data_IF_498995131496
#
_entry.id   IF_498995131496
#
_cell.length_a   1.000
_cell.length_b   1.000
_cell.length_c   1.000
_cell.angle_alpha   90.00
_cell.angle_beta   90.00
_cell.angle_gamma   90.00
#
_symmetry.space_group_name_H-M   'P 1'
#
loop_
_entity.id
_entity.type
_entity.pdbx_description
1 polymer ?
#
# COMPACT_ATOMS: atom_id res chain seq x y z
N UNK A 1 65.51 -42.10 3.82
CA UNK A 1 66.50 -41.97 4.09
C UNK A 1 66.00 -41.94 5.83
N UNK A 2 66.19 -41.93 6.69
CA UNK A 2 66.15 -42.85 7.71
C UNK A 2 66.43 -41.82 8.92
N UNK A 3 66.15 -41.91 10.18
CA UNK A 3 64.82 -41.27 11.21
C UNK A 3 65.33 -40.41 12.53
N UNK A 4 64.52 -40.06 12.65
CA UNK A 4 64.59 -39.84 14.30
C UNK A 4 63.05 -39.29 15.19
N UNK A 5 62.18 -40.49 15.91
CA UNK A 5 62.75 -40.82 16.95
C UNK A 5 62.62 -40.30 18.27
N UNK A 6 61.54 -40.18 19.40
CA UNK A 6 61.68 -39.79 20.60
C UNK A 6 60.54 -40.61 21.27
N UNK A 7 60.61 -41.79 21.98
CA UNK A 7 59.89 -42.45 22.61
C UNK A 7 59.85 -42.23 23.91
N UNK A 8 58.80 -43.08 25.27
CA UNK A 8 58.48 -42.82 26.44
C UNK A 8 59.31 -43.48 27.44
N UNK A 9 58.87 -43.03 28.54
CA UNK A 9 58.76 -43.63 30.12
C UNK A 9 59.39 -42.98 30.68
N UNK A 10 59.04 -43.15 32.16
CA UNK A 10 58.56 -44.65 32.85
C UNK A 10 57.34 -44.32 34.27
N UNK A 11 56.35 -45.49 34.40
CA UNK A 11 55.73 -46.31 35.52
C UNK A 11 57.10 -46.37 36.37
N UNK A 12 56.40 -45.65 37.41
CA UNK A 12 56.87 -46.10 38.71
C UNK A 12 55.37 -46.53 40.02
N UNK A 13 55.27 -47.91 39.88
CA UNK A 13 54.79 -49.13 41.22
C UNK A 13 55.38 -48.94 42.16
N UNK A 14 54.98 -47.90 43.61
CA UNK A 14 55.37 -48.57 44.34
C UNK A 14 54.21 -49.75 45.35
N UNK A 15 54.33 -50.47 46.33
CA UNK A 15 53.53 -50.95 46.98
C UNK A 15 52.87 -50.68 48.06
N UNK A 16 51.51 -50.77 48.52
CA UNK A 16 50.91 -51.36 49.81
C UNK A 16 51.65 -50.83 51.28
N UNK A 17 50.52 -50.10 52.19
CA UNK A 17 50.98 -50.27 53.20
C UNK A 17 48.54 -50.15 53.90
N UNK A 18 48.88 -51.22 54.33
CA UNK A 18 47.76 -51.61 55.27
C UNK A 18 47.56 -51.06 56.75
N UNK A 19 46.89 -49.77 56.86
CA UNK A 19 46.26 -49.85 58.38
C UNK A 19 45.22 -49.72 58.15
N UNK A 20 44.02 -50.26 59.09
CA UNK A 20 42.91 -49.96 59.22
C UNK A 20 43.00 -49.21 60.48
N UNK A 21 41.67 -48.32 60.64
CA UNK A 21 41.34 -47.57 61.66
C UNK A 21 39.99 -47.13 61.25
N UNK A 22 38.92 -48.10 62.07
CA UNK A 22 37.70 -47.86 62.24
C UNK A 22 37.22 -46.41 62.80
N UNK A 23 36.77 -45.20 62.06
CA UNK A 23 35.84 -44.61 62.79
C UNK A 23 34.27 -44.96 62.09
N UNK A 24 33.31 -45.26 62.94
CA UNK A 24 31.72 -45.09 62.81
C UNK A 24 31.60 -44.05 62.34
N UNK A 25 31.78 -43.50 61.20
CA UNK A 25 30.98 -42.61 60.48
C UNK A 25 29.36 -42.96 60.78
N UNK A 26 28.27 -42.25 61.59
CA UNK A 26 27.37 -42.21 61.67
C UNK A 26 26.69 -41.64 60.42
N UNK A 27 26.60 -42.52 59.85
CA UNK A 27 25.20 -42.96 58.46
C UNK A 27 23.88 -42.15 58.94
N UNK A 28 24.27 -40.88 59.02
CA UNK A 28 23.19 -39.40 59.15
C UNK A 28 22.65 -39.48 57.78
N UNK A 29 21.56 -40.46 57.66
CA UNK A 29 19.88 -40.59 56.89
C UNK A 29 19.80 -39.47 56.23
N UNK A 30 20.40 -38.64 55.29
CA UNK A 30 19.71 -37.48 54.86
C UNK A 30 18.20 -37.90 54.72
N UNK A 31 17.24 -37.25 55.62
CA UNK A 31 15.77 -37.43 55.79
C UNK A 31 15.64 -36.66 54.33
N UNK A 32 14.84 -37.31 53.45
CA UNK A 32 14.18 -36.96 52.07
C UNK A 32 13.29 -36.04 51.87
N UNK A 33 13.12 -34.93 52.90
CA UNK A 33 12.65 -34.35 52.51
C UNK A 33 13.67 -32.97 52.10
N UNK A 34 14.98 -33.10 52.13
CA UNK A 34 16.30 -32.86 51.97
C UNK A 34 16.52 -32.22 50.24
N UNK A 35 16.49 -33.21 49.80
CA UNK A 35 16.30 -33.26 48.10
C UNK A 35 14.96 -32.25 47.48
N UNK A 36 13.55 -32.88 47.76
CA UNK A 36 12.73 -32.16 47.62
C UNK A 36 12.68 -30.77 47.80
N UNK A 37 13.62 -30.20 49.18
CA UNK A 37 13.21 -28.71 49.15
C UNK A 37 13.96 -28.10 48.45
N UNK A 38 14.80 -28.54 47.89
CA UNK A 38 16.18 -28.41 47.20
C UNK A 38 15.59 -28.64 45.59
N UNK A 39 14.55 -29.22 44.97
CA UNK A 39 13.74 -29.17 43.54
C UNK A 39 12.67 -27.91 43.59
N UNK A 40 11.82 -28.41 44.76
CA UNK A 40 10.80 -27.62 45.03
C UNK A 40 11.47 -25.83 44.46
N UNK A 41 12.76 -25.13 45.47
CA UNK A 41 13.73 -24.10 45.39
C UNK A 41 14.03 -24.37 44.26
N UNK A 42 14.41 -24.89 43.50
CA UNK A 42 14.80 -24.86 41.72
C UNK A 42 13.73 -24.67 41.34
N UNK A 43 12.37 -25.31 41.16
CA UNK A 43 11.04 -24.50 39.99
C UNK A 43 10.90 -23.66 40.67
N UNK A 44 10.69 -23.25 41.72
CA UNK A 44 10.24 -21.82 42.53
C UNK A 44 11.30 -20.88 41.81
N UNK A 45 12.63 -21.38 42.12
CA UNK A 45 13.27 -20.62 41.29
C UNK A 45 13.25 -19.94 39.92
N UNK A 46 13.04 -21.29 38.96
CA UNK A 46 13.08 -21.05 37.69
C UNK A 46 11.74 -20.83 37.38
N UNK A 47 10.29 -20.78 38.15
CA UNK A 47 9.31 -19.84 37.92
C UNK A 47 9.23 -18.49 38.08
N UNK A 48 10.10 -17.95 39.01
CA UNK A 48 10.25 -16.58 39.16
C UNK A 48 11.04 -15.94 38.26
N UNK A 49 12.31 -16.65 38.16
CA UNK A 49 13.09 -15.82 37.26
C UNK A 49 12.23 -16.27 35.69
N UNK A 50 11.40 -16.40 35.14
CA UNK A 50 10.58 -16.63 34.18
C UNK A 50 9.56 -15.93 34.49
N UNK A 51 9.61 -15.60 35.10
CA UNK A 51 8.09 -14.44 35.50
C UNK A 51 8.76 -13.14 35.49
N UNK A 52 9.69 -13.13 35.93
CA UNK A 52 10.42 -11.42 36.43
C UNK A 52 11.22 -11.31 34.80
N UNK A 53 11.58 -12.19 34.07
CA UNK A 53 11.90 -12.35 32.71
C UNK A 53 10.60 -11.72 31.59
N UNK A 54 9.62 -12.61 31.85
CA UNK A 54 8.15 -12.29 31.29
C UNK A 54 7.43 -11.08 31.68
N UNK A 55 7.93 -10.35 32.67
CA UNK A 55 7.13 -8.96 33.15
C UNK A 55 8.66 -7.77 32.70
N UNK A 56 9.74 -7.98 32.54
CA UNK A 56 10.89 -7.24 31.95
C UNK A 56 10.74 -7.39 30.44
N UNK A 57 9.95 -8.81 29.84
CA UNK A 57 9.22 -8.12 28.64
C UNK A 57 8.28 -7.18 28.13
N UNK A 58 7.58 -7.77 29.14
CA UNK A 58 6.51 -6.57 29.51
C UNK A 58 6.83 -4.65 29.20
N UNK A 59 6.72 -4.20 28.24
CA UNK A 59 8.10 -3.14 28.36
C UNK A 59 8.46 -3.30 27.11
N UNK A 60 7.67 -4.19 25.76
CA UNK A 60 9.18 -4.13 24.55
C UNK A 60 8.38 -2.55 23.93
N UNK A 61 9.55 -1.99 23.62
CA UNK A 61 9.40 -0.92 22.73
C UNK A 61 9.33 -1.15 21.57
N UNK A 62 8.45 -0.68 19.88
CA UNK A 62 8.60 -1.38 19.10
C UNK A 62 9.54 0.54 18.81
N UNK A 63 10.49 0.56 17.79
CA UNK A 63 10.86 1.16 16.95
C UNK A 63 10.19 1.35 15.73
N UNK A 64 9.50 2.49 15.40
CA UNK A 64 8.72 2.96 13.97
C UNK A 64 9.69 3.67 13.14
N UNK A 65 11.56 3.74 13.50
CA UNK A 65 11.76 4.72 12.52
C UNK A 65 12.70 3.28 11.63
N UNK A 66 12.53 2.15 11.77
CA UNK A 66 13.26 0.82 11.30
C UNK A 66 11.91 -0.08 10.64
N UNK A 67 10.71 1.31 10.24
CA UNK A 67 9.63 0.66 9.65
C UNK A 67 10.04 0.19 7.87
N UNK A 68 9.32 -1.15 7.63
CA UNK A 68 9.48 -1.60 5.84
C UNK A 68 8.35 -1.68 5.77
N UNK A 69 7.49 -0.70 4.47
CA UNK A 69 6.34 -0.80 3.86
C UNK A 69 6.57 -2.48 2.84
N UNK A 70 5.97 -3.49 3.96
CA UNK A 70 5.88 -4.85 2.91
C UNK A 70 5.11 -4.73 1.62
N UNK A 71 5.84 -5.13 0.52
CA UNK A 71 5.07 -5.01 -0.97
C UNK A 71 4.33 -6.34 -0.94
N UNK A 72 3.02 -6.48 -1.23
CA UNK A 72 2.81 -7.11 -1.61
C UNK A 72 1.34 -7.05 -2.44
N UNK A 73 1.32 -5.50 -2.81
CA UNK A 73 0.64 -4.95 -4.28
C UNK A 73 1.50 -4.37 -4.97
N UNK A 74 1.53 -4.52 -6.36
CA UNK A 74 2.35 -3.62 -7.44
C UNK A 74 2.10 -2.44 -7.53
N UNK A 75 1.04 -1.99 -6.99
CA UNK A 75 0.04 -0.53 -7.52
C UNK A 75 0.40 0.36 -6.57
N UNK A 76 1.60 0.75 -5.44
CA UNK A 76 1.96 1.33 -4.55
C UNK A 76 3.31 2.46 -5.31
N UNK A 77 2.71 3.38 -5.10
CA UNK A 77 3.87 4.18 -5.37
C UNK A 77 4.85 4.43 -4.15
N UNK A 78 6.16 4.49 -4.65
CA UNK A 78 7.24 4.56 -4.11
C UNK A 78 6.67 5.55 -3.34
N UNK A 79 6.51 7.59 -3.17
CA UNK A 79 6.10 8.25 -2.81
C UNK A 79 5.18 7.74 -1.70
N UNK A 80 4.52 6.96 -1.25
CA UNK A 80 3.56 6.69 -0.31
C UNK A 80 4.21 5.94 0.87
N UNK A 81 5.46 5.38 0.31
CA UNK A 81 6.12 4.42 1.56
C UNK A 81 7.07 5.43 2.25
N UNK A 82 7.53 6.65 1.79
CA UNK A 82 8.47 7.70 1.61
C UNK A 82 7.44 8.45 2.97
N UNK A 83 6.26 8.80 2.86
CA UNK A 83 5.13 9.58 3.43
C UNK A 83 4.75 8.90 4.87
N UNK A 84 4.82 7.20 4.62
CA UNK A 84 4.67 6.98 5.91
C UNK A 84 5.70 6.34 6.67
N UNK A 85 7.04 5.92 6.10
CA UNK A 85 8.26 5.99 7.06
C UNK A 85 8.79 7.03 7.69
N UNK A 86 7.90 8.46 7.02
CA UNK A 86 8.24 9.92 8.07
C UNK A 86 7.49 10.32 8.45
N UNK A 87 6.39 9.63 8.66
CA UNK A 87 5.42 10.01 9.60
C UNK A 87 5.30 8.88 10.64
N UNK A 88 6.37 7.70 10.38
CA UNK A 88 6.00 6.70 11.56
C UNK A 88 7.55 7.04 12.56
N UNK A 89 8.42 7.45 11.51
CA UNK A 89 9.40 8.37 11.94
C UNK A 89 9.34 9.51 13.16
N UNK A 90 8.57 10.23 12.76
CA UNK A 90 7.91 11.33 13.49
C UNK A 90 7.22 10.77 15.00
N UNK A 91 6.49 10.16 14.81
CA UNK A 91 5.92 8.85 16.07
C UNK A 91 7.13 8.49 17.15
N UNK A 92 8.38 7.92 16.38
CA UNK A 92 9.13 6.96 16.99
C UNK A 92 9.28 5.79 17.37
N UNK A 93 8.83 5.35 19.01
CA UNK A 93 8.89 4.74 19.31
C UNK A 93 6.92 4.25 19.72
N UNK A 94 6.46 3.21 19.93
CA UNK A 94 5.69 2.74 20.82
C UNK A 94 5.45 1.71 21.39
N UNK A 95 5.16 1.22 22.40
CA UNK A 95 4.82 -0.03 23.63
C UNK A 95 3.81 -0.75 23.54
N UNK A 96 4.36 -2.14 22.72
CA UNK A 96 3.50 -2.96 22.22
C UNK A 96 2.43 -3.23 23.43
N UNK A 97 2.61 -3.42 24.89
CA UNK A 97 1.24 -3.45 25.61
C UNK A 97 0.64 -2.27 25.58
N UNK A 98 0.69 -1.16 24.95
CA UNK A 98 -0.12 -0.04 25.25
C UNK A 98 -0.75 -0.10 24.48
N UNK A 99 -2.08 -0.58 24.28
CA UNK A 99 -3.03 -0.84 23.50
C UNK A 99 -3.59 0.54 23.19
N UNK A 100 -3.69 1.70 23.76
CA UNK A 100 -3.64 2.75 23.32
C UNK A 100 -2.87 3.61 22.50
N UNK A 101 -1.73 3.75 22.73
CA UNK A 101 -0.99 4.14 22.17
C UNK A 101 -0.81 3.40 20.36
N UNK A 102 -1.35 1.94 20.42
CA UNK A 102 -1.57 1.63 19.30
C UNK A 102 -2.73 2.16 18.58
N UNK A 103 -4.04 2.23 19.29
CA UNK A 103 -5.17 2.56 18.71
C UNK A 103 -4.52 3.94 17.88
N UNK A 104 -4.18 4.78 19.41
CA UNK A 104 -3.78 6.29 18.59
C UNK A 104 -3.19 5.87 17.07
N UNK A 105 -2.12 5.03 17.39
CA UNK A 105 -0.86 5.40 15.89
C UNK A 105 -1.67 4.74 14.59
N UNK A 106 -2.63 3.91 15.06
CA UNK A 106 -3.74 3.15 14.07
C UNK A 106 -4.47 4.52 13.44
N UNK A 107 -5.10 4.85 14.10
CA UNK A 107 -5.79 6.23 13.67
C UNK A 107 -5.37 7.12 12.93
N UNK A 108 -4.12 7.64 13.40
CA UNK A 108 -3.17 8.73 12.85
C UNK A 108 -2.74 7.79 11.37
N UNK A 109 -2.14 6.82 11.10
CA UNK A 109 -1.97 5.81 9.89
C UNK A 109 -3.20 5.95 8.82
N UNK A 110 -4.81 6.02 9.80
CA UNK A 110 -5.72 5.64 8.67
C UNK A 110 -6.53 7.01 8.37
N UNK A 111 -5.79 8.60 8.97
CA UNK A 111 -5.93 9.71 8.25
C UNK A 111 -5.20 10.01 7.36
N UNK A 112 -4.04 9.36 6.91
CA UNK A 112 -3.09 9.56 5.44
C UNK A 112 -3.92 9.39 4.43
N UNK A 113 -4.50 10.33 3.60
CA UNK A 113 -5.03 10.66 2.05
C UNK A 113 -5.26 9.11 1.54
N UNK A 114 -3.99 8.06 1.65
CA UNK A 114 -3.52 7.61 0.55
C UNK A 114 -3.90 5.64 1.25
N UNK A 115 -4.47 5.97 2.11
CA UNK A 115 -4.85 4.65 3.59
C UNK A 115 -6.56 4.67 3.37
N UNK A 116 -7.06 3.49 3.26
CA UNK A 116 -8.54 3.38 2.83
C UNK A 116 -8.60 2.33 4.35
N UNK A 117 -7.89 1.71 4.34
CA UNK A 117 -8.40 0.93 5.75
C UNK A 117 -7.15 0.74 6.58
N UNK A 118 -6.98 1.15 8.00
CA UNK A 118 -6.17 0.27 8.93
C UNK A 118 -6.46 -1.20 9.27
N UNK A 119 -5.91 -2.36 9.07
CA UNK A 119 -6.20 -3.60 10.10
C UNK A 119 -5.57 -3.74 11.33
N UNK A 120 -6.35 -4.76 11.72
CA UNK A 120 -5.45 -4.88 13.55
C UNK A 120 -3.86 -5.23 13.20
N UNK A 121 -3.98 -4.05 14.20
CA UNK A 121 -2.14 -4.48 14.33
C UNK A 121 -1.97 -5.53 14.81
N UNK A 122 -0.59 -6.15 14.85
CA UNK A 122 0.07 -7.26 15.13
C UNK A 122 1.35 -7.12 15.95
N UNK A 123 1.47 -7.52 17.32
CA UNK A 123 3.40 -7.90 17.21
C UNK A 123 3.99 -8.83 16.70
N UNK A 124 5.24 -8.68 16.03
CA UNK A 124 5.95 -9.33 15.76
C UNK A 124 6.89 -9.65 16.52
N UNK A 125 7.02 -10.69 17.07
CA UNK A 125 8.07 -10.80 18.14
C UNK A 125 9.89 -10.60 17.40
N UNK A 126 10.98 -9.96 18.21
CA UNK A 126 11.16 -9.85 19.54
C UNK A 126 10.60 -8.05 19.51
N UNK A 127 10.15 -7.24 18.75
CA UNK A 127 10.62 -5.99 18.33
C UNK A 127 9.57 -5.19 17.32
N UNK A 128 9.46 -6.22 16.26
CA UNK A 128 8.31 -5.59 15.32
C UNK A 128 6.84 -5.62 15.65
N UNK A 129 6.40 -4.64 14.61
CA UNK A 129 4.97 -4.41 14.31
C UNK A 129 4.51 -4.37 13.15
N UNK A 130 3.28 -5.38 13.02
CA UNK A 130 2.74 -5.33 11.43
C UNK A 130 1.36 -4.90 11.43
N UNK A 131 0.99 -4.00 10.82
CA UNK A 131 0.16 -3.18 10.09
C UNK A 131 -0.79 -3.90 8.97
N UNK A 132 -1.62 -4.29 8.62
CA UNK A 132 -2.21 -4.84 7.36
C UNK A 132 -2.90 -3.53 6.85
N UNK A 133 -2.21 -2.75 5.39
CA UNK A 133 -3.22 -1.81 4.94
C UNK A 133 -3.78 -2.01 3.76
N UNK A 134 -5.10 -1.25 3.85
CA UNK A 134 -5.46 -1.03 2.52
C UNK A 134 -5.54 0.27 1.77
N UNK A 135 -5.10 0.28 0.84
CA UNK A 135 -4.23 1.58 0.16
C UNK A 135 -5.73 1.75 -0.70
N UNK A 136 -5.74 3.22 -0.72
CA UNK A 136 -6.94 3.69 -2.09
C UNK A 136 -6.68 3.44 -3.20
N UNK A 137 -7.15 2.82 -4.58
CA UNK A 137 -6.78 2.64 -5.66
C UNK A 137 -6.82 4.08 -6.40
N UNK A 138 -5.97 4.58 -6.85
CA UNK A 138 -5.84 5.79 -7.85
C UNK A 138 -6.26 5.25 -9.52
N UNK A 139 -7.48 6.13 -9.61
CA UNK A 139 -8.10 5.91 -10.86
C UNK A 139 -7.61 6.81 -12.02
N UNK A 140 -7.05 8.06 -11.66
CA UNK A 140 -7.07 8.95 -12.69
C UNK A 140 -5.79 10.05 -12.28
N UNK A 141 -5.33 11.15 -12.49
CA UNK A 141 -4.58 11.90 -12.54
C UNK A 141 -5.15 13.63 -12.44
N UNK A 142 -4.48 14.50 -11.89
CA UNK A 142 -5.10 16.14 -11.94
C UNK A 142 -3.99 16.76 -12.82
N UNK A 143 -3.69 17.64 -13.18
CA UNK A 143 -2.17 17.83 -13.46
C UNK A 143 -2.34 19.53 -12.80
N UNK A 144 -1.45 19.37 -12.20
CA UNK A 144 -1.52 21.01 -11.56
C UNK A 144 0.20 21.73 -11.92
N UNK A 145 0.38 22.89 -12.59
CA UNK A 145 1.34 23.23 -12.98
C UNK A 145 2.38 22.32 -14.02
N UNK A 146 3.53 22.04 -13.45
CA UNK A 146 4.07 20.87 -14.72
C UNK A 146 3.85 19.99 -13.74
N UNK A 147 3.59 19.19 -12.19
CA UNK A 147 3.01 18.08 -12.25
C UNK A 147 1.36 17.63 -12.46
N UNK A 148 1.88 16.29 -12.10
CA UNK A 148 0.85 15.25 -12.27
C UNK A 148 0.72 14.42 -10.50
N UNK A 149 -0.79 14.51 -10.32
CA UNK A 149 -1.20 14.09 -8.85
C UNK A 149 -2.01 12.99 -8.90
N UNK A 150 -2.06 11.93 -8.45
CA UNK A 150 -2.84 10.81 -8.03
C UNK A 150 -4.08 11.44 -8.15
N UNK A 151 -5.46 10.67 -8.18
CA UNK A 151 -6.89 11.01 -7.49
C UNK A 151 -7.07 9.57 -7.41
N UNK A 152 -8.02 9.31 -6.08
CA UNK A 152 -9.02 8.68 -6.02
C UNK A 152 -10.46 8.53 -5.79
N UNK A 153 -11.62 7.95 -6.51
CA UNK A 153 -12.79 8.43 -5.74
C UNK A 153 -13.10 7.12 -4.61
N UNK A 154 -13.15 8.20 -3.13
CA UNK A 154 -13.33 7.47 -2.15
C UNK A 154 -14.90 7.95 -1.77
N UNK A 155 -15.57 6.20 -1.36
CA UNK A 155 -17.17 6.11 -1.75
C UNK A 155 -17.48 6.32 -0.05
N UNK A 156 -18.57 7.80 0.12
CA UNK A 156 -18.96 8.48 1.33
C UNK A 156 -20.49 7.79 1.24
N UNK A 157 -21.32 8.11 2.31
CA UNK A 157 -22.32 7.49 2.74
C UNK A 157 -23.74 8.47 1.79
N UNK A 158 -23.26 9.05 1.48
CA UNK A 158 -24.28 9.99 0.48
C UNK A 158 -23.76 10.11 -1.27
N UNK A 159 -22.44 10.25 -1.47
CA UNK A 159 -22.27 10.45 -2.68
C UNK A 159 -20.69 9.70 -2.78
N UNK A 160 -20.04 9.32 -3.96
CA UNK A 160 -18.71 9.20 -4.36
C UNK A 160 -17.71 10.65 -3.82
N UNK A 161 -16.70 10.41 -3.36
CA UNK A 161 -16.07 11.89 -3.99
C UNK A 161 -14.31 12.01 -4.49
N UNK A 162 -14.03 12.89 -5.05
CA UNK A 162 -12.52 12.23 -5.43
C UNK A 162 -11.75 13.80 -4.68
N UNK A 163 -10.99 12.28 -4.28
CA UNK A 163 -9.53 12.92 -3.98
C UNK A 163 -8.46 13.42 -3.89
N UNK A 164 -7.67 14.22 -3.56
CA UNK A 164 -6.10 14.07 -4.35
C UNK A 164 -5.17 13.79 -3.45
N UNK A 165 -4.12 12.68 -4.15
CA UNK A 165 -3.15 11.86 -3.23
C UNK A 165 -2.31 12.07 -3.41
N UNK A 166 -0.87 11.93 -2.81
CA UNK A 166 0.46 11.98 -2.42
C UNK A 166 1.16 11.60 -3.84
N UNK A 167 1.93 12.23 -4.48
CA UNK A 167 3.07 11.35 -5.23
C UNK A 167 3.39 11.90 -6.46
N UNK A 168 3.70 13.45 -6.55
CA UNK A 168 3.51 14.46 -7.54
C UNK A 168 4.42 13.90 -8.61
N UNK A 169 3.94 13.67 -9.81
CA UNK A 169 4.78 13.01 -10.76
C UNK A 169 4.88 14.19 -12.07
N UNK A 170 6.55 14.20 -12.68
CA UNK A 170 6.27 15.08 -13.70
C UNK A 170 5.36 14.23 -15.44
N UNK A 171 4.96 13.03 -15.28
CA UNK A 171 4.25 12.28 -16.13
C UNK A 171 3.08 11.66 -14.94
N UNK A 172 1.97 11.37 -15.91
CA UNK A 172 0.92 10.72 -15.33
C UNK A 172 0.97 9.63 -14.99
N UNK A 173 0.62 8.90 -13.50
CA UNK A 173 1.11 7.71 -13.23
C UNK A 173 0.99 6.70 -14.21
N UNK A 174 1.31 5.45 -13.78
CA UNK A 174 1.49 4.57 -14.31
C UNK A 174 0.94 3.26 -13.06
N UNK A 175 0.18 2.04 -13.45
CA UNK A 175 -0.57 1.11 -12.89
C UNK A 175 -0.51 0.03 -13.71
N UNK A 176 -0.19 -0.75 -13.03
CA UNK A 176 -0.30 -2.06 -12.95
C UNK A 176 0.97 -2.96 -13.39
N UNK A 177 1.24 -4.42 -13.83
CA UNK A 177 2.63 -4.91 -13.68
C UNK A 177 3.33 -4.32 -14.67
N UNK A 178 4.50 -4.43 -14.81
CA UNK A 178 5.65 -3.89 -16.04
C UNK A 178 5.26 -4.57 -17.33
N UNK A 179 4.20 -5.79 -17.04
CA UNK A 179 4.30 -6.23 -19.19
C UNK A 179 2.64 -5.76 -19.34
N UNK A 180 2.30 -5.28 -18.29
CA UNK A 180 0.76 -4.36 -18.44
C UNK A 180 0.08 -3.43 -17.93
N UNK A 181 1.73 -2.49 -17.68
CA UNK A 181 1.37 -1.02 -17.25
C UNK A 181 0.65 0.23 -18.03
N UNK A 182 -0.27 0.96 -18.00
CA UNK A 182 -1.02 1.51 -18.16
C UNK A 182 -0.79 3.15 -17.60
N UNK A 183 -1.16 3.76 -18.14
CA UNK A 183 -1.48 5.13 -17.52
C UNK A 183 -2.50 5.54 -17.23
N UNK A 184 -2.33 6.17 -16.04
CA UNK A 184 -4.19 6.99 -15.02
C UNK A 184 -4.61 7.99 -16.08
N UNK A 185 -5.70 8.13 -16.83
CA UNK A 185 -6.26 9.51 -17.56
C UNK A 185 -6.17 10.61 -16.83
N UNK A 186 -5.77 11.79 -17.37
CA UNK A 186 -5.15 13.19 -16.93
C UNK A 186 -7.14 13.65 -16.67
N UNK A 187 -7.47 14.10 -15.48
CA UNK A 187 -8.58 15.03 -15.85
C UNK A 187 -8.27 16.76 -16.31
N UNK A 188 -9.32 17.13 -17.35
CA UNK A 188 -9.03 18.20 -17.68
C UNK A 188 -9.75 19.24 -16.31
N UNK A 189 -9.91 20.67 -16.99
CA UNK A 189 -10.15 20.98 -15.75
C UNK A 189 -9.78 21.96 -14.53
N UNK A 190 -9.10 21.23 -14.16
CA UNK A 190 -8.32 21.34 -12.46
C UNK A 190 -7.54 22.93 -12.40
N UNK A 191 -6.96 23.08 -13.49
CA UNK A 191 -5.55 24.05 -13.26
C UNK A 191 -6.07 25.77 -13.51
N UNK A 192 -7.35 25.65 -13.48
CA UNK A 192 -8.30 26.49 -13.99
C UNK A 192 -8.06 27.97 -13.01
N UNK A 193 -6.88 28.36 -12.44
CA UNK A 193 -6.24 29.85 -12.28
C UNK A 193 -6.67 30.25 -10.43
N UNK A 194 -6.42 28.75 -9.73
CA UNK A 194 -6.00 28.88 -7.92
C UNK A 194 -4.56 29.56 -7.74
N UNK A 195 -4.24 30.45 -7.12
CA UNK A 195 -2.95 30.77 -6.75
C UNK A 195 -2.32 29.74 -5.76
N UNK A 196 -3.05 28.87 -5.06
CA UNK A 196 -2.50 28.30 -3.74
C UNK A 196 -2.46 26.95 -4.41
N UNK A 197 -1.44 26.20 -3.91
CA UNK A 197 -1.35 24.94 -4.80
C UNK A 197 -2.07 23.82 -4.25
N UNK A 198 -2.38 22.67 -4.42
CA UNK A 198 -3.59 21.93 -3.95
C UNK A 198 -3.33 21.22 -2.85
N UNK A 199 -3.62 21.07 -1.82
CA UNK A 199 -3.18 20.52 -0.10
C UNK A 199 -3.90 18.53 -0.78
N UNK A 200 -2.45 18.41 -0.62
CA UNK A 200 -3.19 16.83 -0.59
C UNK A 200 -3.84 15.99 0.48
N UNK A 201 -5.00 15.15 0.19
CA UNK A 201 -6.22 15.09 0.54
C UNK A 201 -7.28 16.07 0.58
N UNK A 202 -7.26 17.36 -0.33
CA UNK A 202 -8.21 17.75 -0.47
C UNK A 202 -8.82 17.20 -1.61
N UNK A 203 -10.20 17.49 -1.14
CA UNK A 203 -11.49 17.21 -2.23
C UNK A 203 -11.67 18.24 -3.21
N UNK A 204 -11.54 17.28 -4.58
CA UNK A 204 -12.26 18.08 -5.87
C UNK A 204 -13.21 18.57 -6.30
N UNK A 205 -13.83 19.93 -5.99
CA UNK A 205 -15.21 20.37 -6.39
C UNK A 205 -15.44 20.99 -7.52
N UNK A 206 -14.71 20.99 -8.19
CA UNK A 206 -15.32 21.36 -9.68
C UNK A 206 -16.06 20.40 -10.22
N UNK A 207 -17.57 20.54 -10.89
CA UNK A 207 -18.66 19.52 -11.28
C UNK A 207 -17.64 18.81 -12.61
N UNK A 208 -16.91 20.00 -13.52
CA UNK A 208 -16.87 18.84 -14.79
C UNK A 208 -15.58 18.65 -14.69
N UNK A 209 -14.94 18.62 -13.70
CA UNK A 209 -13.59 17.30 -13.21
C UNK A 209 -14.01 16.13 -12.54
N UNK A 210 -15.07 16.60 -11.60
CA UNK A 210 -15.72 15.14 -10.94
C UNK A 210 -16.99 14.65 -11.70
N UNK A 211 -17.31 15.11 -13.29
CA UNK A 211 -17.78 14.02 -14.31
C UNK A 211 -16.91 13.36 -14.90
N UNK A 212 -15.70 14.38 -14.96
CA UNK A 212 -14.64 13.84 -15.85
C UNK A 212 -13.53 12.02 -15.03
N UNK A 213 -13.96 12.30 -13.56
CA UNK A 213 -13.62 11.52 -12.57
C UNK A 213 -14.53 10.38 -12.71
N UNK A 214 -16.14 10.40 -12.97
CA UNK A 214 -16.65 9.53 -13.18
C UNK A 214 -16.89 8.94 -14.23
N UNK A 215 -16.36 9.31 -15.63
CA UNK A 215 -15.88 9.10 -16.53
C UNK A 215 -14.52 8.06 -16.22
N UNK A 216 -13.65 8.08 -15.71
CA UNK A 216 -12.18 7.88 -15.01
C UNK A 216 -12.53 6.71 -14.36
N UNK A 217 -13.63 6.77 -13.85
CA UNK A 217 -14.21 5.35 -12.61
C UNK A 217 -14.84 4.26 -13.73
N UNK A 218 -15.77 4.69 -14.36
CA UNK A 218 -16.67 4.09 -15.24
C UNK A 218 -15.27 3.16 -16.66
N UNK A 219 -13.92 3.57 -16.98
CA UNK A 219 -13.19 3.36 -17.67
C UNK A 219 -12.77 1.64 -17.30
N UNK A 220 -12.18 2.50 -15.66
CA UNK A 220 -11.50 1.05 -14.51
C UNK A 220 -12.50 -0.26 -14.84
N UNK A 221 -13.78 -0.07 -14.22
CA UNK A 221 -15.05 -0.63 -14.26
C UNK A 221 -15.28 -1.65 -15.41
N UNK A 222 -15.08 -0.90 -16.72
CA UNK A 222 -15.69 -1.20 -18.23
C UNK A 222 -14.72 -2.01 -19.03
N UNK A 223 -13.54 -1.48 -18.80
CA UNK A 223 -12.75 -1.33 -19.98
C UNK A 223 -11.60 -2.73 -19.12
N UNK A 224 -11.06 -3.58 -19.88
CA UNK A 224 -10.26 -4.89 -19.57
C UNK A 224 -8.55 -4.00 -19.85
N UNK A 225 -7.54 -4.55 -18.81
CA UNK A 225 -6.33 -4.24 -19.54
C UNK A 225 -5.82 -4.47 -20.87
N UNK A 226 -5.93 -5.08 -21.39
CA UNK A 226 -5.61 -4.57 -22.22
C UNK A 226 -6.04 -3.40 -23.37
N UNK A 227 -6.69 -2.96 -23.22
CA UNK A 227 -7.64 -2.10 -23.56
C UNK A 227 -7.15 -0.77 -22.88
N UNK A 228 -6.81 -0.44 -21.84
CA UNK A 228 -6.16 0.35 -21.05
C UNK A 228 -4.65 0.78 -21.52
N UNK A 229 -4.29 -0.20 -21.90
CA UNK A 229 -2.84 -0.43 -22.42
C UNK A 229 -2.63 0.58 -23.72
N UNK A 230 -3.70 -0.14 -24.29
CA UNK A 230 -3.84 0.51 -25.94
C UNK A 230 -4.32 1.80 -25.99
N UNK A 231 -4.82 2.46 -24.98
CA UNK A 231 -5.58 4.11 -24.43
C UNK A 231 -4.03 4.70 -24.45
N UNK A 232 -3.32 4.32 -24.13
CA UNK A 232 -2.35 5.02 -24.06
C UNK A 232 -2.03 5.82 -23.00
N UNK A 233 -1.72 7.50 -23.15
CA UNK A 233 -2.05 8.53 -22.38
C UNK A 233 -3.31 8.99 -22.81
N UNK A 234 -4.55 9.61 -21.59
CA UNK A 234 -5.89 9.94 -22.21
C UNK A 234 -5.77 11.06 -21.22
N UNK A 235 -6.43 12.54 -21.63
CA UNK A 235 -7.02 13.01 -21.27
C UNK A 235 -8.53 13.13 -21.23
N UNK A 236 -9.57 12.97 -20.41
CA UNK A 236 -10.39 13.17 -20.16
C UNK A 236 -11.38 14.48 -20.11
N UNK A 237 -12.14 15.14 -20.84
CA UNK A 237 -12.49 16.77 -20.88
C UNK A 237 -13.84 16.32 -20.86
N UNK A 238 -14.33 16.82 -19.66
CA UNK A 238 -15.95 17.17 -19.46
C UNK A 238 -16.30 18.66 -18.86
N UNK A 239 -15.46 19.90 -19.79
CA UNK A 239 -15.46 20.91 -19.47
C UNK A 239 -16.58 21.20 -20.56
N UNK A 240 -17.18 20.73 -21.20
CA UNK A 240 -18.15 21.51 -22.39
C UNK A 240 -19.39 20.65 -21.62
N UNK A 241 -20.57 21.53 -22.30
CA UNK A 241 -21.96 20.57 -21.91
C UNK A 241 -22.39 20.20 -23.35
N UNK A 242 -21.98 20.39 -24.17
CA UNK A 242 -22.23 20.11 -25.83
C UNK A 242 -21.14 20.30 -26.85
N UNK A 243 -21.51 19.13 -27.44
CA UNK A 243 -20.62 18.42 -27.89
C UNK A 243 -20.51 19.09 -29.61
N UNK A 244 -19.25 18.46 -30.21
CA UNK A 244 -19.00 19.50 -31.62
C UNK A 244 -20.29 19.53 -32.58
N UNK A 245 -21.03 18.36 -33.18
CA UNK A 245 -22.40 18.26 -34.03
C UNK A 245 -23.21 19.57 -32.98
N UNK A 246 -23.25 20.15 -31.50
CA UNK A 246 -24.44 20.71 -31.52
C UNK A 246 -25.03 20.06 -29.77
N UNK A 247 -25.10 18.70 -29.76
CA UNK A 247 -26.19 18.17 -29.08
C UNK A 247 -25.31 17.88 -28.08
N UNK A 248 -26.33 17.74 -26.82
CA UNK A 248 -25.83 17.49 -25.51
C UNK A 248 -24.67 16.45 -25.07
N UNK A 249 -23.87 16.71 -24.27
CA UNK A 249 -23.47 15.53 -23.81
C UNK A 249 -21.68 15.75 -24.28
N UNK A 250 -20.91 17.01 -23.87
CA UNK A 250 -20.06 17.61 -24.71
C UNK A 250 -18.54 16.91 -24.11
N UNK A 251 -18.64 15.62 -23.29
CA UNK A 251 -17.53 14.88 -22.58
C UNK A 251 -16.80 13.90 -23.72
N UNK A 252 -15.54 14.58 -23.61
CA UNK A 252 -14.61 13.68 -24.66
C UNK A 252 -12.93 12.61 -24.25
N UNK A 253 -12.53 11.91 -24.52
CA UNK A 253 -11.32 11.63 -24.37
C UNK A 253 -10.32 11.95 -25.36
N UNK A 254 -9.20 12.85 -24.87
CA UNK A 254 -8.22 12.92 -26.51
C UNK A 254 -7.15 12.00 -25.68
N UNK A 255 -6.93 10.48 -26.90
CA UNK A 255 -5.86 10.17 -26.74
C UNK A 255 -4.31 10.03 -26.88
N UNK A 256 -3.25 10.32 -26.64
CA UNK A 256 -1.84 10.10 -27.08
C UNK A 256 -1.65 11.52 -26.78
N UNK A 257 -2.41 12.20 -25.89
CA UNK A 257 -2.01 14.05 -25.24
C UNK A 257 -1.18 13.46 -24.55
N UNK A 258 0.31 14.99 -24.87
CA UNK A 258 1.44 15.03 -23.86
C UNK A 258 1.30 16.58 -24.36
N UNK A 259 1.03 17.00 -23.06
CA UNK A 259 1.22 18.87 -22.97
C UNK A 259 0.06 19.67 -23.47
N UNK A 260 0.79 20.81 -24.22
CA UNK A 260 -0.02 21.59 -24.86
C UNK A 260 -0.57 21.41 -25.87
N UNK A 261 -0.18 20.19 -26.85
CA UNK A 261 -0.28 19.94 -28.36
C UNK A 261 -1.32 18.59 -28.13
N UNK A 262 -2.39 18.60 -28.99
CA UNK A 262 -3.24 17.43 -28.93
C UNK A 262 -2.71 17.19 -30.77
N UNK A 263 -2.16 15.55 -31.07
CA UNK A 263 -2.34 15.43 -32.05
C UNK A 263 -2.88 13.74 -32.52
N UNK A 264 -3.24 13.63 -31.35
CA UNK A 264 -3.83 11.77 -31.20
C UNK A 264 -5.00 11.46 -31.48
N UNK A 265 -5.89 10.75 -30.97
CA UNK A 265 -7.17 10.32 -31.29
C UNK A 265 -7.90 10.69 -30.48
N UNK A 266 -9.07 10.92 -30.90
CA UNK A 266 -10.25 11.50 -30.03
C UNK A 266 -11.83 10.65 -29.55
N UNK A 267 -12.25 10.37 -28.56
CA UNK A 267 -13.50 9.46 -28.07
C UNK A 267 -14.37 10.36 -28.20
N UNK A 268 -15.45 10.74 -28.25
CA UNK A 268 -16.49 11.75 -28.22
C UNK A 268 -17.93 10.60 -27.56
N UNK A 269 -17.66 11.00 -26.25
CA UNK A 269 -18.33 10.43 -25.26
C UNK A 269 -19.78 10.31 -24.94
N UNK A 270 -19.96 12.13 -24.86
CA UNK A 270 -21.38 12.30 -24.58
C UNK A 270 -21.56 12.88 -23.04
N UNK A 271 -22.41 12.16 -22.38
CA UNK A 271 -22.36 12.44 -21.10
C UNK A 271 -21.50 12.04 -20.31
N UNK A 272 -21.55 12.34 -18.65
CA UNK A 272 -20.57 11.78 -18.18
C UNK A 272 -21.56 10.74 -16.98
N UNK A 273 -21.15 9.48 -16.79
CA UNK A 273 -22.49 8.48 -16.42
C UNK A 273 -23.46 9.17 -14.99
N UNK A 274 -22.63 10.13 -14.03
CA UNK A 274 -23.18 11.03 -13.42
C UNK A 274 -24.27 12.13 -13.76
N UNK A 275 -24.11 12.24 -15.02
CA UNK A 275 -25.01 13.35 -15.97
C UNK A 275 -25.94 12.61 -16.92
N UNK A 276 -25.98 11.24 -16.94
CA UNK A 276 -26.28 10.51 -18.29
C UNK A 276 -27.76 11.52 -18.35
N UNK A 277 -27.88 11.86 -19.38
CA UNK A 277 -29.98 12.50 -19.49
C UNK A 277 -30.91 10.80 -20.28
N UNK A 278 -32.02 11.08 -20.06
CA UNK A 278 -32.68 10.63 -20.97
C UNK A 278 -32.35 10.23 -22.30
N UNK A 279 -32.12 9.04 -23.17
CA UNK A 279 -31.73 8.95 -24.24
C UNK A 279 -30.44 8.73 -24.31
N UNK A 280 -29.55 8.56 -23.73
CA UNK A 280 -27.91 8.80 -23.26
C UNK A 280 -27.75 7.27 -23.35
N UNK A 281 -26.97 6.66 -24.47
CA UNK A 281 -26.48 5.13 -24.83
C UNK A 281 -25.81 4.72 -23.16
N UNK A 282 -26.34 3.61 -22.79
CA UNK A 282 -25.81 3.02 -21.99
C UNK A 282 -24.22 2.98 -21.61
N UNK A 283 -23.93 2.80 -20.57
CA UNK A 283 -22.05 3.01 -20.41
C UNK A 283 -21.35 1.81 -21.00
N UNK A 284 -21.86 1.02 -20.54
CA UNK A 284 -21.08 -0.52 -21.06
C UNK A 284 -21.18 -0.28 -22.73
N UNK A 285 -22.39 -0.29 -22.71
CA UNK A 285 -22.15 0.02 -24.59
C UNK A 285 -21.51 1.17 -25.31
N UNK A 286 -21.32 2.21 -24.67
CA UNK A 286 -19.86 3.40 -24.91
C UNK A 286 -19.23 2.81 -24.94
N UNK A 287 -18.38 1.99 -23.96
CA UNK A 287 -17.03 1.51 -23.54
C UNK A 287 -16.79 0.14 -24.24
N UNK A 288 -17.78 -0.91 -24.99
CA UNK A 288 -17.49 -1.51 -25.75
C UNK A 288 -17.34 -0.86 -27.32
N UNK A 289 -18.28 0.48 -27.88
CA UNK A 289 -18.11 0.76 -28.90
C UNK A 289 -15.99 1.64 -28.76
N UNK A 290 -16.17 1.58 -27.44
CA UNK A 290 -14.50 2.62 -27.33
C UNK A 290 -13.67 1.33 -27.86
N UNK A 291 -13.51 0.11 -27.13
CA UNK A 291 -12.94 -1.29 -27.31
C UNK A 291 -12.84 -1.46 -28.69
N UNK A 292 -13.76 -1.79 -29.27
CA UNK A 292 -13.69 -2.58 -30.45
C UNK A 292 -13.03 -1.41 -31.47
N UNK A 293 -12.78 0.17 -31.30
CA UNK A 293 -12.47 1.29 -31.78
C UNK A 293 -11.08 1.17 -31.47
N UNK A 294 -10.61 0.99 -30.59
CA UNK A 294 -9.67 0.60 -30.05
C UNK A 294 -8.35 -0.63 -30.78
N UNK A 295 -9.06 -1.40 -30.67
CA UNK A 295 -8.91 -2.45 -31.99
C UNK A 295 -8.43 -2.53 -33.03
N UNK A 296 -9.59 -1.55 -33.75
CA UNK A 296 -9.52 -1.24 -35.21
C UNK A 296 -8.74 -0.54 -35.27
N UNK A 297 -7.82 0.92 -34.51
CA UNK A 297 -7.38 2.08 -34.79
C UNK A 297 -8.90 2.98 -35.86
N UNK A 298 -8.62 4.52 -35.08
CA UNK A 298 -9.47 5.37 -35.36
C UNK A 298 -8.55 7.01 -35.08
N UNK A 299 -9.06 7.81 -35.78
CA UNK A 299 -8.59 9.34 -35.44
C UNK A 299 -9.78 9.58 -34.51
N UNK A 300 -11.05 9.86 -35.46
CA UNK A 300 -12.19 10.17 -34.10
C UNK A 300 -12.88 9.38 -34.06
N UNK A 301 -13.52 9.04 -33.10
CA UNK A 301 -15.01 8.14 -32.79
C UNK A 301 -15.86 8.48 -32.44
N UNK A 302 -16.93 8.58 -32.36
CA UNK A 302 -18.71 9.29 -31.40
C UNK A 302 -18.91 7.87 -31.27
N UNK A 303 -19.35 7.21 -29.46
CA UNK A 303 -19.74 6.63 -29.05
C UNK A 303 -21.10 6.70 -28.29
N UNK A 304 -21.52 7.96 -28.78
CA UNK A 304 -22.86 8.25 -27.86
C UNK A 304 -24.46 7.74 -29.00
N UNK A 305 -24.06 7.08 -30.03
CA UNK A 305 -24.97 6.50 -31.05
C UNK A 305 -25.27 4.57 -30.63
N UNK A 306 -26.09 4.50 -31.00
CA UNK A 306 -26.30 2.38 -30.95
C UNK A 306 -24.92 2.06 -32.18
N UNK A 307 -24.92 2.88 -32.91
CA UNK A 307 -23.81 2.34 -33.87
C UNK A 307 -22.87 3.47 -34.02
N UNK A 308 -21.55 3.25 -33.48
CA UNK A 308 -20.03 3.96 -33.13
C UNK A 308 -19.89 4.78 -34.67
N UNK A 309 -19.82 6.54 -34.72
CA UNK A 309 -19.18 7.05 -35.73
C UNK A 309 -17.43 7.16 -35.85
N UNK A 310 -17.49 6.59 -36.98
CA UNK A 310 -16.04 7.08 -37.01
C UNK A 310 -15.45 8.09 -38.32
N UNK A 311 -14.58 8.67 -37.67
CA UNK A 311 -14.04 10.21 -38.54
C UNK A 311 -12.42 9.56 -38.78
N UNK A 312 -12.00 9.93 -40.05
CA UNK A 312 -10.34 10.05 -40.15
C UNK A 312 -10.18 11.69 -40.34
#
# INVERSE_FOLDING_TARGET
MEPQAYAPAPVRQAALARTAASRAGVLGSIPVWVPLVIVLAGVGWVWRTSESEARSRAGAWVDLTRSALFRECPDVFPQWSDTLRQFLAEEGRVRADDRSALESLCSKIEQLPFVEKVGSARFIRPDGLDIPLRLHQPIACVRWSSKYYPVAMIPDDKDARGVLLPGAADVPHRMGSAEEAYFLPVLAGFDAGGIHAPQVGDELKNGSVLAALDIARSLVEHLGTADRVRMGRALIDATREVAFDGLPGGARLELEGVGSESHGRVIHFGDAPCEAGPGELPVEAKWGHVSEALERGFDAVDVRFDEAEYYR
#
